data_IF_549032129677
#
_entry.id   IF_549032129677
#
_cell.length_a   1.000
_cell.length_b   1.000
_cell.length_c   1.000
_cell.angle_alpha   90.00
_cell.angle_beta   90.00
_cell.angle_gamma   90.00
#
_symmetry.space_group_name_H-M   'P 1'
#
loop_
_entity.id
_entity.type
_entity.pdbx_description
1 polymer ?
#
# COMPACT_ATOMS: atom_id res chain seq x y z
N UNK A 1 10.36 -2.77 -0.85
CA UNK A 1 10.28 -1.45 -0.14
C UNK A 1 9.46 -2.09 0.94
N UNK A 2 10.96 -2.25 2.26
CA UNK A 2 10.14 -2.78 3.74
C UNK A 2 11.32 -1.75 4.81
N UNK A 3 11.92 -3.12 5.04
CA UNK A 3 12.75 -2.35 6.44
C UNK A 3 14.32 -2.46 6.10
N UNK A 4 15.18 -1.85 6.53
CA UNK A 4 17.00 -1.89 6.60
C UNK A 4 17.13 -3.35 7.18
N UNK A 5 17.71 -3.94 6.14
CA UNK A 5 17.60 -5.20 6.73
C UNK A 5 19.32 -5.24 7.38
N UNK A 6 20.20 -4.23 7.22
CA UNK A 6 21.67 -4.15 7.54
C UNK A 6 22.02 -2.71 7.93
N UNK A 7 23.47 -2.55 8.13
CA UNK A 7 24.06 -1.03 8.06
C UNK A 7 24.35 -0.99 6.64
N UNK A 8 24.43 -1.81 5.98
CA UNK A 8 25.23 -1.34 4.52
C UNK A 8 23.97 -1.11 3.49
N UNK A 9 22.93 -1.72 3.50
CA UNK A 9 21.92 -1.09 3.05
C UNK A 9 21.10 0.39 3.39
N UNK A 10 21.44 0.70 4.49
CA UNK A 10 21.08 2.03 4.90
C UNK A 10 22.26 3.18 4.45
N UNK A 11 23.88 2.93 4.59
CA UNK A 11 24.68 3.52 4.08
C UNK A 11 24.26 3.65 2.05
N UNK A 12 23.65 2.40 1.62
CA UNK A 12 23.66 2.45 0.12
C UNK A 12 22.48 3.47 0.09
N UNK A 13 21.71 3.47 0.71
CA UNK A 13 20.13 4.46 0.81
C UNK A 13 20.80 6.14 0.28
N UNK A 14 21.22 6.00 -1.10
CA UNK A 14 21.37 7.35 -0.96
C UNK A 14 20.52 8.03 -2.30
N UNK A 15 20.35 9.19 -2.31
CA UNK A 15 19.38 10.30 -3.71
C UNK A 15 20.26 10.40 -4.62
N UNK A 16 19.62 10.85 -5.65
CA UNK A 16 20.90 11.00 -6.87
C UNK A 16 21.97 11.88 -6.88
N UNK A 17 22.07 12.66 -5.82
CA UNK A 17 23.06 13.10 -5.51
C UNK A 17 23.90 12.73 -4.78
N UNK A 18 24.05 11.49 -4.14
CA UNK A 18 24.96 10.94 -3.28
C UNK A 18 24.97 11.21 -1.57
N UNK A 19 23.72 11.58 -1.54
CA UNK A 19 23.39 12.10 0.09
C UNK A 19 22.75 10.79 0.63
N UNK A 20 22.94 10.55 2.01
CA UNK A 20 22.14 9.40 2.30
C UNK A 20 20.87 9.50 2.87
N UNK A 21 19.56 9.39 2.40
CA UNK A 21 18.36 9.58 2.46
C UNK A 21 17.66 9.38 4.55
N UNK A 22 18.59 8.93 4.79
CA UNK A 22 17.83 7.87 6.03
C UNK A 22 19.08 8.11 7.24
N UNK A 23 20.00 9.16 7.51
CA UNK A 23 21.76 8.81 8.00
C UNK A 23 21.19 8.32 9.72
N UNK A 24 20.13 8.54 10.02
CA UNK A 24 19.93 7.97 11.46
C UNK A 24 18.97 6.57 11.67
N UNK A 25 18.79 5.93 10.76
CA UNK A 25 18.04 4.85 10.31
C UNK A 25 19.00 3.53 10.61
N UNK A 26 18.65 2.95 11.69
CA UNK A 26 19.07 1.51 12.27
C UNK A 26 18.25 0.05 11.82
N UNK A 27 19.44 -0.85 11.05
CA UNK A 27 18.66 -2.36 10.85
C UNK A 27 17.46 -2.70 11.80
N UNK A 28 16.23 -2.31 10.79
CA UNK A 28 14.72 -3.04 11.30
C UNK A 28 13.56 -1.63 10.93
N UNK A 29 14.47 -0.32 10.85
CA UNK A 29 13.53 0.66 10.45
C UNK A 29 12.92 0.94 8.74
N UNK A 30 11.75 1.54 9.10
CA UNK A 30 11.09 1.35 7.85
C UNK A 30 12.43 2.27 6.79
N UNK A 31 11.97 1.76 5.43
CA UNK A 31 13.03 2.29 3.89
C UNK A 31 11.88 3.54 3.76
N UNK A 32 11.71 4.74 3.69
CA UNK A 32 10.86 5.79 3.34
C UNK A 32 11.47 6.40 2.23
N UNK A 33 10.74 6.52 0.72
CA UNK A 33 10.68 6.55 0.02
C UNK A 33 10.89 8.03 -0.19
N UNK A 34 11.96 8.89 -0.69
CA UNK A 34 12.47 10.32 -1.15
C UNK A 34 11.51 10.32 -2.50
N UNK A 35 10.18 11.22 -2.60
CA UNK A 35 9.56 11.63 -3.61
C UNK A 35 10.22 12.78 -4.60
N UNK A 36 10.71 13.68 -3.99
CA UNK A 36 11.34 14.90 -4.25
C UNK A 36 12.52 15.37 -4.66
N UNK A 37 13.46 14.04 -4.12
CA UNK A 37 15.17 13.45 -4.55
C UNK A 37 15.66 14.56 -3.98
N UNK A 38 15.35 15.00 -2.56
CA UNK A 38 16.26 16.60 -1.76
C UNK A 38 17.39 15.40 -0.56
N UNK A 39 17.51 14.23 -0.66
CA UNK A 39 17.90 13.54 0.10
C UNK A 39 16.88 13.60 1.97
N UNK A 40 16.01 14.37 2.08
CA UNK A 40 15.59 14.73 3.40
C UNK A 40 13.83 13.58 3.18
N UNK A 41 13.40 13.53 4.46
CA UNK A 41 12.47 12.83 4.69
C UNK A 41 11.31 14.15 5.33
N UNK A 42 10.30 14.12 4.64
CA UNK A 42 9.83 15.38 5.04
C UNK A 42 8.26 15.61 4.91
N UNK A 43 7.50 16.46 4.93
CA UNK A 43 6.38 16.45 4.23
C UNK A 43 5.60 16.55 3.07
N UNK A 44 7.13 16.47 2.02
CA UNK A 44 7.25 16.91 0.75
C UNK A 44 6.76 16.02 -0.06
N UNK A 45 7.38 14.62 0.92
CA UNK A 45 7.42 13.29 0.57
C UNK A 45 6.17 12.31 0.81
N UNK A 46 5.31 13.10 1.09
CA UNK A 46 3.78 12.42 1.61
C UNK A 46 3.00 12.60 0.03
N UNK A 47 2.73 11.24 -0.32
CA UNK A 47 1.93 10.95 -1.60
C UNK A 47 0.41 10.50 -1.02
N UNK A 48 -0.58 10.32 -1.94
CA UNK A 48 -1.84 9.58 -1.74
C UNK A 48 -1.81 8.16 -1.99
N UNK A 49 -1.38 7.35 -1.16
CA UNK A 49 -1.46 6.01 -0.96
C UNK A 49 -2.36 5.07 -1.02
N UNK A 50 -3.88 5.78 -1.61
CA UNK A 50 -4.94 5.08 -1.78
C UNK A 50 -6.17 5.40 -0.83
N UNK A 51 -7.29 5.15 -0.98
CA UNK A 51 -8.43 5.58 -0.08
C UNK A 51 -9.02 4.29 0.33
N UNK A 52 -8.96 3.52 1.51
CA UNK A 52 -9.84 2.37 1.76
C UNK A 52 -11.54 2.62 1.50
N UNK A 53 -12.13 3.69 1.35
CA UNK A 53 -13.32 3.87 0.21
C UNK A 53 -13.21 2.85 -1.00
N UNK A 54 -14.07 1.61 -0.96
CA UNK A 54 -14.64 1.27 -2.39
C UNK A 54 -14.66 2.09 -3.94
N UNK A 55 -13.88 2.12 -4.55
CA UNK A 55 -14.29 2.77 -6.23
C UNK A 55 -15.91 1.68 -6.58
N UNK A 56 -16.13 0.53 -6.26
CA UNK A 56 -17.73 0.41 -6.82
C UNK A 56 -17.78 -0.64 -5.40
N UNK A 57 -19.24 -0.55 -5.57
CA UNK A 57 -19.77 -1.79 -4.47
C UNK A 57 -20.92 -2.65 -5.81
N UNK A 58 -20.91 -3.77 -5.71
CA UNK A 58 -22.03 -4.76 -6.12
C UNK A 58 -22.31 -5.74 -5.13
N UNK A 59 -23.73 -6.61 -5.86
CA UNK A 59 -24.85 -7.77 -5.44
C UNK A 59 -25.34 -7.63 -6.30
N UNK A 60 -25.54 -9.36 -6.25
CA UNK A 60 -26.70 -10.06 -7.05
C UNK A 60 -27.56 -11.03 -5.94
N UNK A 61 -28.99 -10.69 -6.15
CA UNK A 61 -29.59 -12.17 -5.48
C UNK A 61 -30.30 -12.34 -6.86
N UNK A 62 -30.05 -14.03 -6.94
CA UNK A 62 -30.99 -15.19 -7.58
C UNK A 62 -31.94 -15.38 -6.78
N UNK A 63 -33.26 -15.79 -7.44
CA UNK A 63 -34.43 -16.62 -6.70
C UNK A 63 -34.61 -17.32 -7.76
N UNK A 64 -35.05 -18.95 -7.55
CA UNK A 64 -35.40 -19.43 -8.58
C UNK A 64 -36.45 -20.39 -7.93
N UNK A 65 -37.63 -20.76 -8.35
CA UNK A 65 -38.24 -21.64 -7.44
C UNK A 65 -38.90 -22.88 -9.05
N UNK A 66 -39.16 -24.31 -8.39
CA UNK A 66 -39.21 -25.23 -9.51
C UNK A 66 -40.02 -26.72 -8.51
N UNK A 67 -41.23 -27.17 -9.35
CA UNK A 67 -41.61 -28.07 -8.22
C UNK A 67 -41.62 -28.15 -7.28
N UNK A 68 -42.16 -27.26 -5.86
CA UNK A 68 -41.80 -26.98 -4.63
C UNK A 68 -40.30 -26.95 -4.02
N UNK A 69 -39.59 -26.92 -5.13
CA UNK A 69 -38.08 -26.54 -4.29
C UNK A 69 -37.94 -25.13 -4.37
N UNK A 70 -36.96 -24.56 -3.58
CA UNK A 70 -36.89 -23.00 -3.40
C UNK A 70 -35.53 -23.20 -3.43
N UNK A 71 -34.58 -22.00 -4.34
CA UNK A 71 -33.40 -21.48 -4.22
C UNK A 71 -32.81 -20.65 -4.35
N UNK A 72 -32.28 -19.95 -3.14
CA UNK A 72 -31.84 -18.56 -3.13
C UNK A 72 -29.57 -18.34 -3.36
N UNK A 73 -29.30 -17.70 -4.13
CA UNK A 73 -27.89 -17.21 -4.13
C UNK A 73 -27.95 -15.69 -3.97
N UNK A 74 -26.90 -15.67 -3.30
CA UNK A 74 -26.79 -14.40 -2.56
C UNK A 74 -25.25 -14.13 -2.83
N UNK A 75 -24.63 -12.94 -3.72
CA UNK A 75 -23.59 -12.97 -3.28
C UNK A 75 -23.12 -11.13 -3.46
N UNK A 76 -22.18 -10.58 -2.95
CA UNK A 76 -21.96 -9.30 -3.05
C UNK A 76 -20.17 -8.75 -2.94
N UNK A 77 -20.12 -7.46 -3.60
CA UNK A 77 -18.75 -7.45 -3.42
C UNK A 77 -18.51 -5.51 -3.46
N UNK A 78 -16.95 -5.63 -3.08
CA UNK A 78 -16.43 -4.13 -3.45
C UNK A 78 -15.40 -4.07 -3.64
N UNK A 79 -14.38 -2.72 -4.67
CA UNK A 79 -13.62 -2.47 -4.83
C UNK A 79 -13.22 -1.18 -4.81
#
# INVERSE_FOLDING_TARGET
NGIFQNQAEIDAYVNSSGTVIQPNARPGDFKWKDLDDDGNIDADDRTFLGSSIPKFTFGITLNMDYKNFDFMVFAQGAS
#
